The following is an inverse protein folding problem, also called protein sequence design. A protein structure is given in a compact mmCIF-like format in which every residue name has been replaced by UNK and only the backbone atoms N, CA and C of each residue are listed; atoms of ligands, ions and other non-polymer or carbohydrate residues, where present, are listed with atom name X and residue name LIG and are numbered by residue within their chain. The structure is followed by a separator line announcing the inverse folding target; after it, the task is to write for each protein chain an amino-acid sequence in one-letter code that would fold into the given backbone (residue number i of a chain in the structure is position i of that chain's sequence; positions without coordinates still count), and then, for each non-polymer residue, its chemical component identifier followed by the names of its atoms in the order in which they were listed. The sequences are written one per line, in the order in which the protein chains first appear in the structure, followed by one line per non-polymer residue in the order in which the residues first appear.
data_IF_048833573890
#
_entry.id   IF_048833573890
#
_cell.length_a   1.000
_cell.length_b   1.000
_cell.length_c   1.000
_cell.angle_alpha   90.00
_cell.angle_beta   90.00
_cell.angle_gamma   90.00
#
_symmetry.space_group_name_H-M   'P 1'
#
loop_
_entity.id
_entity.type
_entity.pdbx_description
1 polymer ?
#
# COMPACT_ATOMS: atom_id res chain seq x y z
N UNK A 1 -10.62 2.42 -31.69
CA UNK A 1 -10.65 1.75 -30.00
C UNK A 1 -11.23 1.72 -29.58
N UNK A 2 -11.65 0.38 -28.69
CA UNK A 2 -12.84 0.28 -28.19
C UNK A 2 -12.39 0.49 -26.85
N UNK A 3 -13.68 1.35 -26.04
CA UNK A 3 -13.75 1.55 -25.07
C UNK A 3 -13.66 0.93 -23.83
N UNK A 4 -13.13 -0.51 -23.53
CA UNK A 4 -12.82 -1.38 -22.96
C UNK A 4 -10.93 -1.34 -22.79
N UNK A 5 -10.22 -1.45 -24.33
CA UNK A 5 -8.91 -1.14 -24.37
C UNK A 5 -8.85 0.63 -23.54
N UNK A 6 -9.13 1.39 -23.52
CA UNK A 6 -9.25 2.98 -23.24
C UNK A 6 -9.11 2.52 -22.06
N UNK A 7 -9.83 2.22 -21.02
CA UNK A 7 -9.91 2.18 -19.91
C UNK A 7 -8.76 1.24 -19.06
N UNK A 8 -8.23 0.02 -19.53
CA UNK A 8 -7.18 -1.06 -19.44
C UNK A 8 -5.81 0.50 -19.52
N UNK A 9 -5.36 0.50 -20.37
CA UNK A 9 -4.47 2.06 -20.46
C UNK A 9 -4.61 2.71 -19.69
N UNK A 10 -5.74 3.03 -19.18
CA UNK A 10 -5.60 4.72 -18.15
C UNK A 10 -5.25 3.59 -16.50
N UNK A 11 -6.36 2.61 -16.49
CA UNK A 11 -5.33 1.59 -15.48
C UNK A 11 -4.44 1.65 -15.32
N UNK A 12 -3.22 1.28 -16.38
CA UNK A 12 -1.95 0.80 -16.00
C UNK A 12 -1.21 1.74 -16.32
N UNK A 13 -1.85 3.25 -16.49
CA UNK A 13 -0.70 4.38 -16.53
C UNK A 13 -0.99 4.72 -14.55
N UNK A 14 -2.46 4.84 -14.39
CA UNK A 14 -2.41 4.89 -12.96
C UNK A 14 -1.56 4.33 -12.10
N UNK A 15 -1.85 2.66 -12.17
CA UNK A 15 -0.97 1.46 -11.56
C UNK A 15 1.19 2.41 -11.27
N UNK A 16 1.49 2.58 -12.48
CA UNK A 16 2.76 2.89 -12.26
C UNK A 16 2.79 4.17 -11.76
N UNK A 17 1.91 5.25 -12.23
CA UNK A 17 1.72 6.24 -11.28
C UNK A 17 1.77 6.13 -10.01
N UNK A 18 1.36 5.23 -9.21
CA UNK A 18 1.12 4.92 -7.65
C UNK A 18 2.01 4.42 -7.27
N UNK A 19 3.01 3.36 -8.09
CA UNK A 19 4.20 3.17 -7.78
C UNK A 19 5.45 3.81 -7.49
N UNK A 20 5.54 4.95 -8.23
CA UNK A 20 6.31 6.12 -8.76
C UNK A 20 6.67 6.64 -6.89
N UNK A 21 5.11 7.59 -6.57
CA UNK A 21 4.64 7.88 -5.65
C UNK A 21 4.97 7.27 -4.23
N UNK A 22 5.17 5.46 -4.22
CA UNK A 22 4.83 5.12 -3.23
C UNK A 22 6.71 4.88 -2.66
N UNK A 23 7.27 5.02 -4.28
CA UNK A 23 8.69 4.45 -3.95
C UNK A 23 9.48 5.78 -3.54
N UNK A 24 8.77 7.35 -4.48
CA UNK A 24 9.50 8.46 -3.29
C UNK A 24 9.03 8.75 -2.14
N UNK A 25 7.36 8.43 -1.41
CA UNK A 25 7.12 8.46 -0.28
C UNK A 25 8.05 7.61 0.64
N UNK A 26 8.94 6.46 0.45
CA UNK A 26 9.83 5.53 1.27
C UNK A 26 11.34 6.21 1.20
N UNK A 27 11.39 6.93 0.26
CA UNK A 27 12.93 7.77 0.17
C UNK A 27 12.55 8.91 0.70
N UNK A 28 11.85 10.02 0.21
CA UNK A 28 11.61 11.08 1.09
C UNK A 28 12.26 10.77 2.90
N UNK A 29 12.61 11.85 2.70
CA UNK A 29 13.07 11.86 4.63
C UNK A 29 12.45 12.75 6.04
N UNK A 30 11.14 13.96 4.99
CA UNK A 30 10.96 14.79 5.12
C UNK A 30 8.60 13.91 5.84
N UNK A 31 8.59 14.07 6.60
CA UNK A 31 7.55 13.27 6.98
C UNK A 31 6.48 13.97 6.20
N UNK A 32 6.61 15.04 5.93
CA UNK A 32 5.20 15.87 5.43
C UNK A 32 5.16 15.49 3.90
N UNK A 33 6.55 15.99 3.18
CA UNK A 33 6.13 15.65 1.93
C UNK A 33 5.53 13.73 1.61
N UNK A 34 6.47 13.15 2.42
CA UNK A 34 6.32 11.80 2.37
C UNK A 34 4.60 10.75 2.76
N UNK A 35 4.12 11.90 3.87
CA UNK A 35 2.78 11.90 3.36
C UNK A 35 2.02 12.51 2.69
N UNK A 36 2.63 13.83 2.29
CA UNK A 36 1.72 14.27 0.86
C UNK A 36 1.65 13.31 -0.09
N UNK A 37 2.98 12.57 -0.71
CA UNK A 37 3.22 11.25 -1.67
C UNK A 37 2.03 10.17 -1.62
N UNK A 38 1.88 9.74 0.01
CA UNK A 38 0.86 8.91 0.31
C UNK A 38 -0.74 9.23 0.33
N UNK A 39 -0.94 10.02 0.30
CA UNK A 39 -2.04 10.69 -0.33
C UNK A 39 -2.54 10.98 -1.41
N UNK A 40 -1.55 11.84 -2.15
CA UNK A 40 -1.14 11.37 -3.83
C UNK A 40 -1.44 9.85 -4.24
N UNK A 41 -1.01 9.08 -4.20
CA UNK A 41 -1.08 7.66 -4.42
C UNK A 41 -2.35 7.33 -3.98
N UNK A 42 -3.01 7.70 -3.02
CA UNK A 42 -4.02 7.09 -2.59
C UNK A 42 -5.44 7.61 -2.95
N UNK A 43 -5.30 8.97 -3.52
CA UNK A 43 -6.31 9.16 -4.49
C UNK A 43 -6.61 9.39 -5.97
N UNK A 44 -5.32 8.91 -6.64
CA UNK A 44 -4.60 8.68 -7.77
C UNK A 44 -5.24 6.50 -7.67
N UNK A 45 -5.39 6.09 -6.80
CA UNK A 45 -5.73 4.87 -6.60
C UNK A 45 -7.46 4.62 -6.64
N UNK A 46 -7.84 5.53 -5.79
CA UNK A 46 -9.38 5.26 -5.74
C UNK A 46 -9.94 5.97 -7.32
N UNK A 47 -9.48 7.02 -7.82
CA UNK A 47 -10.00 7.58 -8.77
C UNK A 47 -10.11 6.87 -9.86
N UNK A 48 -9.11 5.89 -10.05
CA UNK A 48 -8.76 5.01 -11.08
C UNK A 48 -9.27 3.13 -11.25
N UNK A 49 -9.83 3.43 -9.41
CA UNK A 49 -10.05 2.11 -8.92
C UNK A 49 -9.03 0.95 -8.90
N UNK A 50 -7.63 1.58 -8.85
CA UNK A 50 -6.61 0.75 -9.08
C UNK A 50 -6.46 -0.18 -7.61
N UNK A 51 -6.22 -1.44 -7.91
CA UNK A 51 -5.82 -2.21 -6.54
C UNK A 51 -3.98 -2.24 -6.34
N UNK A 52 -3.94 -1.86 -5.42
CA UNK A 52 -2.55 -1.03 -4.68
C UNK A 52 -1.60 -2.12 -4.35
N UNK A 53 -2.16 -3.35 -4.26
CA UNK A 53 -1.35 -5.07 -3.97
C UNK A 53 -0.41 -4.69 -2.30
N UNK A 54 0.59 -5.38 -2.56
CA UNK A 54 2.04 -5.22 -1.69
C UNK A 54 2.10 -3.67 -0.86
N UNK A 55 1.98 -2.37 -1.88
CA UNK A 55 1.95 -1.18 -2.10
C UNK A 55 1.22 -0.60 -0.63
N UNK A 56 0.29 -1.47 -0.18
CA UNK A 56 -1.08 -0.86 0.73
C UNK A 56 -0.21 -1.08 2.09
N UNK A 57 1.31 -2.08 2.32
CA UNK A 57 1.50 -2.19 3.31
C UNK A 57 2.92 -0.89 3.68
N UNK A 58 3.37 -0.25 2.59
CA UNK A 58 4.10 0.51 3.19
C UNK A 58 3.69 1.72 3.22
N UNK A 59 2.04 1.72 3.56
CA UNK A 59 1.63 3.39 4.27
C UNK A 59 0.82 3.32 5.26
N UNK A 60 0.76 3.94 6.28
CA UNK A 60 -0.49 3.43 7.21
C UNK A 60 -1.93 4.49 6.56
N UNK A 61 -3.00 3.29 6.55
CA UNK A 61 -4.57 3.43 5.85
C UNK A 61 -4.93 5.05 5.97
N UNK A 62 -4.84 5.65 7.61
CA UNK A 62 -5.45 6.31 8.00
C UNK A 62 -4.55 7.82 7.56
N UNK A 63 -3.28 7.76 8.15
CA UNK A 63 -2.35 9.11 7.71
C UNK A 63 -1.60 9.42 6.40
N UNK A 64 -1.72 8.11 5.42
CA UNK A 64 -1.21 7.78 4.62
C UNK A 64 0.51 8.06 4.60
N UNK A 65 1.40 8.61 5.80
CA UNK A 65 2.55 8.43 6.35
C UNK A 65 2.99 7.02 5.95
N UNK A 66 4.38 6.83 5.49
CA UNK A 66 5.05 5.38 5.61
C UNK A 66 5.53 5.42 6.61
N UNK A 67 5.75 4.14 7.43
CA UNK A 67 6.16 3.51 8.46
C UNK A 67 7.59 3.75 9.17
N UNK A 68 7.90 4.94 9.57
CA UNK A 68 8.86 5.74 9.93
C UNK A 68 9.03 4.52 11.28
N UNK A 69 8.45 4.25 12.15
CA UNK A 69 8.74 3.00 13.00
C UNK A 69 7.08 1.88 13.20
N UNK A 70 6.96 1.11 12.91
CA UNK A 70 6.11 -0.19 13.04
C UNK A 70 6.24 -1.02 14.17
N UNK A 71 5.37 -1.14 15.48
CA UNK A 71 5.49 -2.02 16.22
C UNK A 71 4.92 -2.76 15.37
N UNK A 72 5.73 -4.22 15.26
CA UNK A 72 5.26 -5.84 14.87
C UNK A 72 4.90 -6.56 16.09
N UNK A 73 3.63 -7.09 16.15
CA UNK A 73 3.44 -7.78 17.29
C UNK A 73 2.93 -9.37 16.53
N UNK A 74 3.45 -10.56 16.82
CA UNK A 74 3.00 -12.00 16.70
C UNK A 74 1.81 -12.24 17.85
N UNK A 75 0.49 -12.03 17.34
CA UNK A 75 -0.36 -12.60 18.34
C UNK A 75 -1.46 -13.64 17.69
N UNK A 76 -1.50 -14.74 17.97
CA UNK A 76 -2.74 -15.90 18.01
C UNK A 76 -2.56 -15.83 15.99
N UNK A 77 -1.16 -16.05 15.75
CA UNK A 77 -0.75 -16.52 13.89
C UNK A 77 -1.00 -14.50 13.26
N UNK A 78 -1.06 -13.66 13.68
CA UNK A 78 -1.54 -12.46 12.92
C UNK A 78 -0.47 -11.74 13.70
N UNK A 79 -0.01 -11.12 12.31
CA UNK A 79 0.90 -9.55 12.46
C UNK A 79 0.06 -8.18 12.81
N UNK A 80 0.39 -7.76 13.79
CA UNK A 80 -0.62 -6.75 14.20
C UNK A 80 0.74 -5.62 13.88
N UNK A 81 0.31 -4.43 12.99
CA UNK A 81 0.95 -3.70 13.02
C UNK A 81 0.05 -2.25 13.12
N UNK A 82 1.46 -1.22 14.26
CA UNK A 82 0.90 0.06 15.07
C UNK A 82 1.30 0.83 14.14
N UNK A 83 0.52 1.97 13.43
CA UNK A 83 1.35 3.34 13.15
C UNK A 83 1.69 4.24 14.22
N UNK A 84 2.36 4.48 14.52
CA UNK A 84 3.17 5.65 15.65
C UNK A 84 2.78 7.27 15.24
N UNK A 85 2.58 7.42 14.35
CA UNK A 85 2.33 8.80 13.83
C UNK A 85 0.55 9.21 14.27
N UNK A 86 -0.11 8.11 14.00
CA UNK A 86 -1.59 8.51 14.23
C UNK A 86 -1.93 7.13 15.07
N UNK A 87 -1.73 5.96 15.66
CA UNK A 87 -1.71 5.08 16.18
C UNK A 87 -2.64 3.93 16.14
N UNK A 88 -3.04 4.64 14.32
CA UNK A 88 -3.97 3.23 13.35
C UNK A 88 -3.15 2.11 13.45
N UNK A 89 -4.21 0.97 14.68
CA UNK A 89 -3.68 -0.64 14.21
C UNK A 89 -4.84 -0.75 13.07
N UNK A 90 -3.38 -2.02 12.28
CA UNK A 90 -3.86 -2.98 11.21
C UNK A 90 -3.56 -4.34 11.79
N UNK A 91 -4.19 -5.75 11.69
CA UNK A 91 -3.81 -7.22 11.92
C UNK A 91 -4.10 -7.71 10.20
N UNK A 92 -2.87 -8.27 9.89
CA UNK A 92 -2.45 -9.12 8.71
C UNK A 92 -2.48 -10.42 9.02
N UNK A 93 -3.48 -11.36 9.10
CA UNK A 93 -3.03 -13.14 8.95
C UNK A 93 -1.66 -13.43 8.34
N UNK A 94 -0.89 -14.02 9.67
CA UNK A 94 -0.21 -15.06 8.67
C UNK A 94 -0.11 -16.23 8.56
N UNK A 95 -1.11 -16.96 8.99
CA UNK A 95 -1.34 -18.07 8.29
C UNK A 95 -1.93 -18.29 6.97
N UNK A 96 -2.64 -17.15 6.34
CA UNK A 96 -2.71 -16.97 5.01
C UNK A 96 -1.68 -16.52 4.16
N UNK A 97 -0.57 -16.23 4.36
CA UNK A 97 0.62 -15.70 3.50
C UNK A 97 1.23 -16.83 3.84
N UNK A 98 1.32 -18.42 4.46
CA UNK A 98 1.73 -19.23 3.99
C UNK A 98 1.18 -20.52 3.15
N UNK A 99 -0.03 -20.02 3.05
CA UNK A 99 -1.37 -20.67 1.85
C UNK A 99 -1.29 -20.20 0.73
N UNK A 100 -0.68 -18.88 0.74
CA UNK A 100 -0.45 -18.48 -1.07
C UNK A 100 0.86 -18.56 -1.29
N UNK A 101 2.08 -18.53 -0.57
CA UNK A 101 3.21 -19.18 -1.00
C UNK A 101 3.24 -20.57 -1.58
N UNK A 102 2.92 -21.66 -1.13
CA UNK A 102 2.64 -23.26 -0.96
C UNK A 102 2.07 -23.12 -2.49
N UNK A 103 1.03 -22.24 -3.11
CA UNK A 103 0.36 -22.34 -4.54
C UNK A 103 1.28 -21.34 -5.15
N UNK A 104 2.21 -20.71 -5.13
CA UNK A 104 2.82 -20.17 -6.28
C UNK A 104 4.33 -21.14 -6.36
N UNK A 105 4.71 -21.85 -5.34
CA UNK A 105 5.35 -22.94 -6.38
C UNK A 105 5.02 -24.01 -6.69
N UNK A 106 3.58 -24.16 -7.00
CA UNK A 106 3.32 -25.14 -8.14
C UNK A 106 2.54 -24.40 -9.32
#
# INVERSE_FOLDING_TARGET
MSRQKQKEGVQQTAKRRVAGLVKMAVKEKNPVRARRYGELARAVGMRNRVRLGKEKQLFCKKCGAPPSKVGVRIKDGCRVLTCRECGHVRKLPVRREARRESKQDL
#
